data_IF_439548936146
#
_entry.id   IF_439548936146
#
_cell.length_a   1.000
_cell.length_b   1.000
_cell.length_c   1.000
_cell.angle_alpha   90.00
_cell.angle_beta   90.00
_cell.angle_gamma   90.00
#
_symmetry.space_group_name_H-M   'P 1'
#
loop_
_entity.id
_entity.type
_entity.pdbx_description
1 polymer ?
#
# COMPACT_ATOMS: atom_id res chain seq x y z
N UNK A 1 -8.15 16.69 13.18
CA UNK A 1 -6.32 16.80 12.75
C UNK A 1 -5.78 17.93 12.16
N UNK A 2 -4.95 18.66 12.33
CA UNK A 2 -4.30 19.85 10.85
C UNK A 2 -3.68 19.40 10.51
N UNK A 3 -4.06 19.20 8.88
CA UNK A 3 -3.53 18.89 8.08
C UNK A 3 -2.05 18.88 7.80
N UNK A 4 -1.55 20.01 8.14
CA UNK A 4 -0.17 20.33 8.77
C UNK A 4 1.01 19.30 8.63
N UNK A 5 0.62 18.41 9.53
CA UNK A 5 1.27 17.41 9.87
C UNK A 5 1.08 16.34 9.36
N UNK A 6 0.23 16.01 8.43
CA UNK A 6 0.18 14.62 7.65
C UNK A 6 0.89 14.96 6.21
N UNK A 7 2.13 13.91 6.23
CA UNK A 7 2.89 14.34 5.10
C UNK A 7 3.39 12.73 4.17
N UNK A 8 2.71 13.09 2.89
CA UNK A 8 2.64 12.18 2.03
C UNK A 8 4.12 11.83 0.92
N UNK A 9 4.74 10.15 1.12
CA UNK A 9 5.82 9.98 -0.13
C UNK A 9 5.40 9.67 -1.10
N UNK A 10 5.78 10.27 -1.90
CA UNK A 10 5.51 9.66 -3.49
C UNK A 10 6.84 9.24 -4.35
N UNK A 11 6.77 8.75 -5.15
CA UNK A 11 7.94 8.29 -6.12
C UNK A 11 8.49 9.88 -6.70
N UNK A 12 9.67 10.20 -7.00
CA UNK A 12 10.12 11.21 -7.26
C UNK A 12 9.68 11.71 -8.66
N UNK A 13 9.50 10.41 -9.67
CA UNK A 13 8.67 10.49 -11.07
C UNK A 13 7.62 11.35 -11.27
N UNK A 14 6.75 10.77 -10.09
CA UNK A 14 5.41 11.32 -10.27
C UNK A 14 5.08 12.35 -9.48
N UNK A 15 5.76 13.00 -8.90
CA UNK A 15 5.69 13.94 -7.95
C UNK A 15 5.10 15.42 -8.48
N UNK A 16 5.25 15.58 -9.76
CA UNK A 16 4.66 16.78 -10.67
C UNK A 16 2.78 16.63 -10.92
N UNK A 17 2.63 15.13 -11.56
CA UNK A 17 1.46 14.90 -11.59
C UNK A 17 0.76 14.71 -10.09
N UNK A 18 1.53 14.81 -9.23
CA UNK A 18 0.69 14.44 -7.81
C UNK A 18 0.01 16.19 -7.26
N UNK A 19 1.08 16.89 -7.44
CA UNK A 19 1.39 18.48 -6.91
C UNK A 19 -0.08 18.84 -7.87
N UNK A 20 -0.07 18.89 -8.68
CA UNK A 20 -1.29 19.16 -9.42
C UNK A 20 -2.56 18.70 -9.45
N UNK A 21 -2.59 17.79 -9.10
CA UNK A 21 -4.01 16.68 -8.27
C UNK A 21 -4.26 17.00 -7.22
N UNK A 22 -3.28 17.34 -6.39
CA UNK A 22 -3.35 17.34 -5.14
C UNK A 22 -2.55 18.18 -4.27
N UNK A 23 -2.99 19.91 -4.41
CA UNK A 23 -2.27 20.49 -4.16
C UNK A 23 -2.29 21.34 -2.68
N UNK A 24 -3.42 20.85 -2.09
CA UNK A 24 -2.82 20.94 -0.46
C UNK A 24 -2.70 19.65 0.44
N UNK A 25 -1.59 19.15 -0.64
CA UNK A 25 -1.22 17.89 0.40
C UNK A 25 0.42 18.11 0.37
N UNK A 26 1.07 17.78 1.88
CA UNK A 26 2.03 17.86 2.22
C UNK A 26 2.85 16.62 1.14
N UNK A 27 2.94 16.97 -0.32
CA UNK A 27 3.90 15.96 -0.84
C UNK A 27 5.56 15.87 -0.63
N UNK A 28 6.44 14.90 -0.66
CA UNK A 28 7.86 14.44 -0.38
C UNK A 28 8.06 13.31 -1.08
N UNK A 29 9.02 13.90 -1.78
CA UNK A 29 9.62 12.33 -2.49
C UNK A 29 10.41 11.37 -1.51
N UNK A 30 9.53 10.18 -1.81
CA UNK A 30 10.08 9.11 -1.01
C UNK A 30 11.82 8.79 -1.17
N UNK A 31 12.33 8.50 0.05
CA UNK A 31 13.71 8.74 0.15
C UNK A 31 14.90 10.00 0.30
N UNK A 32 14.02 10.99 0.05
CA UNK A 32 14.90 12.04 0.08
C UNK A 32 15.36 12.13 1.53
N UNK A 33 16.12 13.24 1.52
CA UNK A 33 16.66 13.47 2.85
C UNK A 33 15.35 14.14 3.76
N UNK A 34 14.66 15.27 3.24
CA UNK A 34 13.56 15.25 3.82
C UNK A 34 12.67 14.77 4.37
N UNK A 35 12.12 13.36 3.45
CA UNK A 35 11.39 11.86 3.79
C UNK A 35 12.22 11.36 4.92
N UNK A 36 13.59 11.12 4.99
CA UNK A 36 13.65 10.58 5.91
C UNK A 36 13.91 11.28 7.82
N UNK A 37 13.99 12.02 7.43
CA UNK A 37 14.10 13.12 8.30
C UNK A 37 12.91 12.98 9.04
N UNK A 38 11.77 13.46 8.08
CA UNK A 38 9.95 13.39 8.44
C UNK A 38 9.72 11.92 9.48
N UNK A 39 10.38 10.80 8.67
CA UNK A 39 10.13 9.59 9.24
C UNK A 39 10.46 9.31 10.27
N UNK A 40 11.93 9.73 10.72
CA UNK A 40 12.06 9.25 11.76
C UNK A 40 12.12 10.17 12.91
N UNK A 41 11.02 11.41 12.70
CA UNK A 41 9.98 12.02 13.85
C UNK A 41 9.02 11.85 14.12
N UNK A 42 8.13 10.68 12.81
CA UNK A 42 6.87 10.90 12.83
C UNK A 42 6.17 9.99 14.22
N UNK A 43 5.19 10.15 14.68
CA UNK A 43 4.32 9.41 15.42
C UNK A 43 4.00 8.20 14.55
N UNK A 44 3.67 8.32 13.39
CA UNK A 44 2.84 7.50 13.03
C UNK A 44 3.33 6.99 11.99
N UNK A 45 3.69 5.77 11.00
CA UNK A 45 3.78 5.37 10.06
C UNK A 45 2.55 4.61 9.31
N UNK A 46 1.93 4.87 7.98
CA UNK A 46 0.82 4.28 7.20
C UNK A 46 1.54 3.56 6.02
N UNK A 47 1.67 2.36 5.83
CA UNK A 47 1.95 1.81 4.68
C UNK A 47 0.94 0.57 3.84
N UNK A 48 0.92 0.47 2.88
CA UNK A 48 -0.06 -0.51 2.41
C UNK A 48 1.23 -1.60 1.90
N UNK A 49 2.49 -1.38 2.01
CA UNK A 49 3.34 -2.08 1.36
C UNK A 49 4.84 -2.22 2.20
N UNK A 50 5.53 -2.90 1.72
CA UNK A 50 6.61 -3.50 2.32
C UNK A 50 7.84 -2.32 2.81
N UNK A 51 8.46 -1.78 3.47
CA UNK A 51 9.59 -1.14 3.46
C UNK A 51 11.39 -1.70 4.00
N UNK A 52 11.84 -0.90 3.35
CA UNK A 52 13.27 -1.61 3.49
C UNK A 52 13.87 -1.51 4.79
N UNK A 53 14.63 -2.45 5.33
CA UNK A 53 15.14 -3.30 6.33
C UNK A 53 15.80 -2.16 6.87
N UNK A 54 16.24 -1.59 6.60
CA UNK A 54 17.63 -0.43 6.95
C UNK A 54 16.70 0.56 7.24
N UNK A 55 15.29 0.91 7.24
CA UNK A 55 14.56 2.22 7.59
C UNK A 55 14.27 1.56 9.12
N UNK A 56 14.95 2.06 10.10
CA UNK A 56 14.84 1.73 11.36
C UNK A 56 13.23 2.98 11.77
N UNK A 57 12.24 2.09 12.56
CA UNK A 57 11.17 3.25 13.45
C UNK A 57 11.80 3.67 14.50
N UNK A 58 11.63 4.73 15.21
CA UNK A 58 11.63 4.92 16.41
C UNK A 58 10.73 4.36 17.58
N UNK A 59 10.98 3.95 18.69
CA UNK A 59 10.43 3.37 19.46
C UNK A 59 8.79 3.80 20.00
N UNK A 60 8.50 4.91 19.73
CA UNK A 60 7.37 5.82 19.71
C UNK A 60 6.87 5.76 18.90
N UNK A 61 7.09 5.22 17.89
CA UNK A 61 6.19 5.38 16.23
C UNK A 61 5.76 3.96 16.19
N UNK A 62 4.07 4.48 15.97
CA UNK A 62 2.85 3.58 15.72
C UNK A 62 3.13 3.11 14.00
N UNK A 63 3.74 1.94 13.65
CA UNK A 63 3.73 1.33 12.53
C UNK A 63 2.07 0.30 12.15
N UNK A 64 1.43 1.34 11.23
CA UNK A 64 0.26 0.87 10.96
C UNK A 64 0.23 0.04 9.56
N UNK A 65 0.05 -1.63 8.99
CA UNK A 65 0.36 -1.82 8.01
C UNK A 65 -1.03 -2.17 7.66
N UNK A 66 -1.29 -1.07 6.68
CA UNK A 66 -2.85 -1.87 5.95
C UNK A 66 -2.49 -2.91 4.94
N UNK A 67 -1.68 -2.95 4.26
CA UNK A 67 -1.64 -4.42 3.25
C UNK A 67 -1.97 -4.23 2.51
N UNK A 68 -2.28 -5.09 1.21
CA UNK A 68 -3.12 -4.61 -0.03
C UNK A 68 -3.77 -5.67 -0.59
N UNK A 69 -4.45 -6.64 0.01
CA UNK A 69 -5.42 -7.62 -0.54
C UNK A 69 -5.84 -8.96 0.81
N UNK A 70 -6.46 -9.54 0.37
CA UNK A 70 -6.75 -10.69 0.90
C UNK A 70 -5.64 -11.85 0.68
N UNK A 71 -5.11 -12.36 0.91
CA UNK A 71 -3.98 -13.35 0.41
C UNK A 71 -5.09 -14.66 -0.08
N UNK A 72 -4.71 -15.00 -1.17
CA UNK A 72 -5.19 -16.02 -2.43
C UNK A 72 -3.98 -17.05 -2.65
N UNK A 73 -2.51 -16.17 -2.79
CA UNK A 73 -1.89 -16.86 -3.12
C UNK A 73 -0.94 -17.39 -1.49
N UNK A 74 -0.32 -17.93 -1.68
CA UNK A 74 0.49 -18.54 -0.49
C UNK A 74 1.50 -17.40 -0.04
N UNK A 75 1.90 -16.94 1.18
CA UNK A 75 2.85 -15.76 1.54
C UNK A 75 3.60 -16.12 2.35
N UNK A 76 4.59 -15.13 2.49
CA UNK A 76 6.11 -15.61 3.75
C UNK A 76 6.41 -16.98 3.93
N UNK A 77 6.30 -17.22 5.11
CA UNK A 77 6.19 -18.45 5.66
C UNK A 77 5.58 -19.96 4.65
N UNK A 78 4.77 -19.20 4.50
CA UNK A 78 3.69 -20.44 3.53
C UNK A 78 4.24 -21.06 2.60
N UNK A 79 5.07 -20.50 1.60
CA UNK A 79 5.91 -20.47 0.41
C UNK A 79 6.99 -21.82 0.68
N UNK A 80 6.70 -22.81 0.06
CA UNK A 80 7.46 -23.93 -0.02
C UNK A 80 8.82 -23.53 -1.04
N UNK A 81 8.82 -22.91 -1.87
CA UNK A 81 9.85 -22.68 -2.60
C UNK A 81 9.84 -21.75 -3.04
N UNK A 82 10.70 -20.42 -3.49
CA UNK A 82 10.98 -19.01 -3.99
C UNK A 82 12.03 -19.79 -4.65
N UNK A 83 11.60 -19.84 -5.83
CA UNK A 83 12.37 -19.53 -7.04
C UNK A 83 12.84 -18.31 -7.38
N UNK A 84 13.02 -17.48 -7.03
CA UNK A 84 13.50 -15.72 -7.12
C UNK A 84 15.17 -16.00 -7.41
N UNK A 85 15.55 -15.17 -8.32
CA UNK A 85 16.73 -15.12 -8.62
C UNK A 85 18.01 -14.45 -7.66
N UNK A 86 18.37 -15.14 -6.21
CA UNK A 86 19.74 -13.97 -5.67
C UNK A 86 19.14 -14.25 -4.32
N UNK A 87 17.52 -14.92 -3.95
CA UNK A 87 17.22 -15.22 -2.51
C UNK A 87 17.14 -16.72 -2.23
N UNK A 88 17.61 -17.15 -1.22
CA UNK A 88 17.09 -18.86 -1.15
C UNK A 88 15.63 -18.08 0.45
N UNK A 89 15.40 -19.34 -0.14
CA UNK A 89 13.82 -19.39 0.41
C UNK A 89 13.75 -18.85 1.84
N UNK A 90 14.87 -19.75 2.88
CA UNK A 90 14.79 -19.13 3.92
C UNK A 90 14.88 -17.69 4.51
N UNK A 91 15.82 -17.06 3.80
CA UNK A 91 16.49 -15.89 3.90
C UNK A 91 14.87 -14.71 3.36
N UNK A 92 14.08 -15.07 2.61
CA UNK A 92 12.97 -14.29 2.27
C UNK A 92 12.18 -14.58 3.00
N UNK A 93 12.23 -15.92 4.16
CA UNK A 93 11.06 -16.10 5.09
C UNK A 93 11.40 -15.38 6.29
N UNK A 94 12.74 -15.16 6.49
CA UNK A 94 12.85 -14.18 7.71
C UNK A 94 13.09 -13.10 7.75
N UNK A 95 13.66 -12.35 6.03
CA UNK A 95 13.12 -11.14 5.76
C UNK A 95 12.02 -10.35 6.04
N UNK A 96 11.11 -11.68 5.94
CA UNK A 96 9.55 -11.03 6.03
C UNK A 96 8.75 -11.05 7.55
N UNK A 97 9.41 -12.08 8.23
CA UNK A 97 9.54 -12.29 9.66
C UNK A 97 9.90 -10.91 10.21
N UNK A 98 11.13 -10.53 9.80
CA UNK A 98 11.75 -9.39 10.92
C UNK A 98 10.65 -8.27 10.33
N UNK A 99 10.22 -8.11 8.95
CA UNK A 99 9.28 -6.79 8.91
C UNK A 99 8.46 -6.82 9.47
N UNK A 100 7.43 -7.71 9.34
CA UNK A 100 6.50 -8.24 9.97
C UNK A 100 6.35 -7.78 11.71
N UNK A 101 7.54 -8.17 12.22
CA UNK A 101 7.98 -7.77 14.02
C UNK A 101 7.87 -6.42 13.82
N UNK A 102 8.10 -5.61 13.39
CA UNK A 102 8.13 -4.03 13.18
C UNK A 102 6.83 -3.63 13.12
N UNK A 103 5.58 -3.89 12.43
CA UNK A 103 4.52 -3.32 12.62
C UNK A 103 3.85 -3.76 14.06
N UNK A 104 3.22 -2.28 14.55
CA UNK A 104 2.26 -2.67 15.74
C UNK A 104 1.04 -2.79 15.61
N UNK A 105 0.57 -2.20 14.11
CA UNK A 105 -0.68 -3.06 13.79
C UNK A 105 -1.03 -3.40 12.40
N UNK A 106 -1.69 -4.85 11.98
CA UNK A 106 -2.24 -5.31 10.53
C UNK A 106 -3.17 -4.96 10.40
N UNK A 107 -4.06 -4.32 9.63
CA UNK A 107 -5.41 -4.60 9.12
C UNK A 107 -6.02 -5.86 8.60
N UNK A 108 -6.45 -6.37 9.25
CA UNK A 108 -7.53 -8.10 7.88
C UNK A 108 -8.97 -7.45 7.78
N UNK A 109 -9.30 -8.32 6.46
CA UNK A 109 -10.32 -7.80 6.04
C UNK A 109 -11.48 -8.51 6.24
N UNK A 110 -11.25 -9.83 7.51
CA UNK A 110 -12.16 -10.82 7.69
C UNK A 110 -11.00 -12.00 8.41
N UNK A 111 -11.86 -12.36 9.75
CA UNK A 111 -11.09 -13.50 10.74
C UNK A 111 -10.08 -14.32 9.54
N UNK A 112 -10.73 -15.23 8.39
CA UNK A 112 -9.72 -16.17 7.72
C UNK A 112 -8.59 -15.41 7.18
N UNK A 113 -8.56 -14.73 6.81
CA UNK A 113 -7.14 -13.50 6.40
C UNK A 113 -6.59 -13.44 7.96
N UNK A 114 -7.14 -12.67 9.13
CA UNK A 114 -6.53 -12.74 9.95
C UNK A 114 -5.34 -13.78 10.51
N UNK A 115 -6.10 -14.77 10.84
CA UNK A 115 -5.28 -16.73 11.24
C UNK A 115 -4.13 -16.97 9.99
N UNK A 116 -4.42 -16.42 8.60
CA UNK A 116 -3.51 -16.37 7.79
C UNK A 116 -2.38 -15.58 8.30
N UNK A 117 -2.48 -13.96 8.20
CA UNK A 117 -1.67 -13.16 8.68
C UNK A 117 -0.82 -13.67 10.02
N UNK A 118 -1.63 -14.27 10.97
CA UNK A 118 -0.82 -14.83 11.87
C UNK A 118 0.24 -15.70 11.74
N UNK A 119 -0.41 -16.73 10.96
CA UNK A 119 0.57 -17.91 10.70
C UNK A 119 1.53 -17.30 9.50
N UNK A 120 1.57 -17.06 8.61
CA UNK A 120 2.27 -16.64 7.53
C UNK A 120 3.41 -15.39 7.65
N UNK A 121 3.09 -14.84 8.31
CA UNK A 121 4.07 -13.52 9.17
C UNK A 121 4.51 -13.60 10.48
N UNK A 122 4.26 -15.06 11.02
CA UNK A 122 4.51 -14.84 12.41
C UNK A 122 4.11 -13.82 13.55
N UNK A 123 2.79 -12.97 13.06
CA UNK A 123 2.78 -11.98 13.91
C UNK A 123 2.24 -11.95 14.73
N UNK A 124 2.99 -11.61 15.91
CA UNK A 124 2.38 -11.53 17.70
C UNK A 124 1.60 -10.34 18.13
N UNK A 125 1.90 -9.06 16.81
CA UNK A 125 1.36 -8.18 17.50
C UNK A 125 -0.21 -7.92 17.23
N UNK A 126 -0.89 -6.34 16.90
CA UNK A 126 -2.47 -6.32 17.24
C UNK A 126 -2.55 -6.72 15.85
N UNK A 127 -3.64 -7.75 15.50
CA UNK A 127 -4.43 -7.40 14.30
C UNK A 127 -5.91 -6.57 14.10
N UNK A 128 -6.15 -5.80 13.45
CA UNK A 128 -7.10 -5.06 13.22
C UNK A 128 -8.90 -5.46 12.49
N UNK A 129 -9.28 -6.85 12.63
CA UNK A 129 -10.06 -6.71 12.43
C UNK A 129 -11.39 -5.83 11.44
N UNK A 130 -11.08 -5.12 10.91
CA UNK A 130 -12.21 -3.93 10.60
C UNK A 130 -12.11 -3.59 8.56
N UNK A 131 -11.91 -4.61 8.03
CA UNK A 131 -11.84 -3.96 6.44
C UNK A 131 -10.84 -3.24 5.75
N UNK A 132 -10.58 -3.54 4.40
CA UNK A 132 -9.86 -2.14 3.96
C UNK A 132 -10.70 -1.12 3.78
N UNK A 133 -9.52 0.26 4.68
CA UNK A 133 -10.29 1.22 4.21
C UNK A 133 -10.46 1.76 2.14
N UNK A 134 -9.59 1.63 1.75
CA UNK A 134 -9.98 0.88 0.20
C UNK A 134 -11.09 0.99 -0.17
N UNK A 135 -12.18 0.23 0.58
CA UNK A 135 -13.27 -0.79 0.42
C UNK A 135 -14.67 0.01 0.78
N UNK A 136 -14.25 1.32 1.63
CA UNK A 136 -15.86 1.94 1.98
C UNK A 136 -16.10 2.54 1.17
N UNK A 137 -15.66 3.13 -0.07
CA UNK A 137 -16.43 3.69 -1.11
C UNK A 137 -17.44 2.68 -1.96
N UNK A 138 -16.95 1.31 -1.79
CA UNK A 138 -18.06 0.40 -2.88
C UNK A 138 -19.36 0.31 -1.50
N UNK A 139 -18.69 0.03 0.19
CA UNK A 139 -20.12 -0.36 0.48
C UNK A 139 -21.14 1.28 0.83
N UNK A 140 -20.43 2.52 1.26
CA UNK A 140 -21.18 3.73 0.81
C UNK A 140 -21.44 4.20 -0.25
N UNK A 141 -21.38 3.50 -1.34
CA UNK A 141 -21.98 4.43 -2.70
C UNK A 141 -21.96 3.26 -3.52
N UNK A 142 -22.49 1.86 -2.89
CA UNK A 142 -23.05 0.93 -3.85
C UNK A 142 -23.98 1.10 -4.58
N UNK A 143 -25.09 2.28 -3.68
CA UNK A 143 -26.69 2.27 -4.54
C UNK A 143 -26.18 3.84 -5.51
N UNK A 144 -25.31 4.27 -5.52
CA UNK A 144 -25.14 5.80 -6.07
C UNK A 144 -25.32 5.99 -7.32
N UNK A 145 -26.28 5.48 -7.72
CA UNK A 145 -26.42 5.73 -10.09
C UNK A 145 -25.73 6.77 -10.26
N UNK A 146 -25.84 7.76 -9.45
CA UNK A 146 -24.89 8.92 -10.37
C UNK A 146 -23.17 9.19 -10.18
N UNK A 147 -22.90 8.50 -9.25
CA UNK A 147 -21.50 8.33 -9.71
C UNK A 147 -21.43 7.42 -10.54
N UNK A 148 -21.90 5.95 -10.51
CA UNK A 148 -21.83 5.13 -10.94
C UNK A 148 -21.94 5.83 -12.76
N UNK A 149 -22.62 6.03 -13.23
CA UNK A 149 -22.77 6.63 -13.85
C UNK A 149 -21.66 7.78 -14.72
N UNK A 150 -21.22 8.35 -13.80
CA UNK A 150 -19.99 9.29 -14.25
C UNK A 150 -18.99 8.70 -14.29
N UNK A 151 -18.71 7.34 -13.45
CA UNK A 151 -17.43 6.21 -13.52
C UNK A 151 -17.23 5.99 -15.07
N UNK A 152 -18.75 5.36 -15.29
CA UNK A 152 -18.82 4.73 -16.94
C UNK A 152 -18.77 5.73 -17.69
N UNK A 153 -19.02 7.16 -17.41
CA UNK A 153 -18.43 7.56 -18.82
C UNK A 153 -16.84 7.99 -18.64
N UNK A 154 -16.51 8.32 -17.95
CA UNK A 154 -15.14 8.67 -17.85
C UNK A 154 -13.73 7.11 -18.70
N UNK A 155 -14.64 6.10 -17.94
CA UNK A 155 -14.37 4.28 -18.59
C UNK A 155 -14.72 4.67 -20.29
N UNK A 156 -15.60 4.62 -20.33
CA UNK A 156 -16.53 4.30 -21.80
C UNK A 156 -15.10 5.70 -23.10
N UNK A 157 -15.35 6.76 -22.42
CA UNK A 157 -14.30 7.76 -23.10
C UNK A 157 -12.90 7.08 -23.45
N UNK A 158 -11.92 6.53 -22.21
CA UNK A 158 -10.86 5.98 -21.95
C UNK A 158 -10.59 4.69 -22.92
N UNK A 159 -12.01 4.21 -23.17
CA UNK A 159 -12.07 3.15 -24.39
C UNK A 159 -11.83 3.25 -25.81
N UNK A 160 -12.01 4.36 -25.96
CA UNK A 160 -12.85 5.00 -27.36
C UNK A 160 -11.28 5.86 -27.79
N UNK A 161 -10.32 6.26 -26.92
CA UNK A 161 -9.13 6.60 -27.34
C UNK A 161 -8.23 5.65 -27.58
N UNK A 162 -7.94 4.39 -26.87
CA UNK A 162 -7.03 2.85 -27.23
C UNK A 162 -7.14 2.44 -28.20
N UNK A 163 -8.76 2.48 -28.73
CA UNK A 163 -9.16 2.21 -30.43
C UNK A 163 -8.62 2.74 -31.16
N UNK A 164 -8.22 3.86 -30.78
CA UNK A 164 -7.75 4.85 -32.30
C UNK A 164 -6.63 5.40 -31.95
N UNK A 165 -5.75 5.02 -30.78
CA UNK A 165 -4.15 5.29 -31.04
C UNK A 165 -3.28 4.36 -31.68
N UNK A 166 -3.64 3.21 -31.99
CA UNK A 166 -2.86 2.25 -32.91
C UNK A 166 -2.67 2.05 -34.22
N UNK A 167 -1.42 2.58 -34.53
CA UNK A 167 -0.96 2.51 -35.98
C UNK A 167 -1.17 4.22 -36.84
N UNK A 168 -0.18 4.93 -36.49
CA UNK A 168 0.06 5.31 -38.17
C UNK A 168 1.49 5.30 -38.74
N UNK A 169 1.75 4.17 -38.90
CA UNK A 169 3.62 3.92 -40.02
C UNK A 169 3.38 2.48 -40.28
N UNK A 170 3.08 2.72 -41.67
CA UNK A 170 3.43 1.82 -42.85
C UNK A 170 2.65 1.97 -43.45
N UNK A 171 3.36 2.98 -44.67
CA UNK A 171 2.93 2.86 -45.53
C UNK A 171 3.99 2.30 -46.78
#
# INVERSE_FOLDING_TARGET
MEKKNLYWGIKKENMKEARERYPDLNLVPRFSIKWLWLTARANFWIFNSRMPNWLKKNKETIYIQTWHGTPLKKLGADIQEVAMPGTDTKKYKNNFILEAKRWDYLIAPNEYSEKIFKQAFQFQNNVLEIGYPRNDELVNNNNNKELQDELRKKTYWQRKWTRYSLCPYLA
#
